data_IF_617708367077
#
_entry.id   IF_617708367077
#
_cell.length_a   1.000
_cell.length_b   1.000
_cell.length_c   1.000
_cell.angle_alpha   90.00
_cell.angle_beta   90.00
_cell.angle_gamma   90.00
#
_symmetry.space_group_name_H-M   'P 1'
#
loop_
_entity.id
_entity.type
_entity.pdbx_description
1 polymer ?
#
# COMPACT_ATOMS: atom_id res chain seq x y z
N UNK A 1 -9.45 -20.72 1.06
CA UNK A 1 -9.88 -20.03 0.45
C UNK A 1 -9.05 -19.16 -0.91
N UNK A 2 -8.54 -19.35 -1.97
CA UNK A 2 -8.02 -18.77 -3.04
C UNK A 2 -8.12 -16.90 -2.42
N UNK A 3 -6.74 -16.42 -2.32
CA UNK A 3 -6.48 -15.06 -2.53
C UNK A 3 -6.51 -14.21 -3.93
N UNK A 4 -7.76 -13.88 -4.18
CA UNK A 4 -7.82 -13.14 -6.04
C UNK A 4 -6.50 -11.92 -5.65
N UNK A 5 -5.31 -12.48 -6.27
CA UNK A 5 -4.46 -11.28 -6.68
C UNK A 5 -4.77 -9.91 -6.25
N UNK A 6 -4.40 -9.46 -6.11
CA UNK A 6 -4.93 -7.73 -5.71
C UNK A 6 -4.27 -6.82 -6.54
N UNK A 7 -5.21 -6.34 -7.36
CA UNK A 7 -5.04 -5.65 -8.36
C UNK A 7 -4.00 -4.57 -8.39
N UNK A 8 -3.91 -3.76 -7.06
CA UNK A 8 -3.39 -2.40 -6.41
C UNK A 8 -2.34 -2.84 -6.05
N UNK A 9 -2.25 -4.17 -5.31
CA UNK A 9 -0.49 -4.09 -4.62
C UNK A 9 0.56 -3.58 -5.38
N UNK A 10 1.11 -2.64 -5.94
CA UNK A 10 2.02 -2.32 -6.63
C UNK A 10 2.44 -0.93 -5.89
N UNK A 11 3.84 -1.06 -6.21
CA UNK A 11 4.81 0.79 -6.54
C UNK A 11 3.87 1.55 -6.80
N UNK A 12 3.65 2.48 -6.40
CA UNK A 12 2.99 3.57 -7.53
C UNK A 12 3.93 4.32 -8.31
N UNK A 13 3.83 4.68 -9.32
CA UNK A 13 4.33 5.39 -10.73
C UNK A 13 4.57 6.77 -10.54
N UNK A 14 3.70 7.41 -9.21
CA UNK A 14 4.02 8.86 -8.70
C UNK A 14 5.46 8.62 -7.76
N UNK A 15 5.39 7.29 -7.12
CA UNK A 15 6.56 7.25 -6.26
C UNK A 15 8.11 6.89 -7.02
N UNK A 16 7.88 5.50 -8.44
CA UNK A 16 8.99 5.79 -8.71
C UNK A 16 9.86 6.63 -10.27
N UNK A 17 8.35 7.81 -9.99
CA UNK A 17 9.17 8.95 -10.40
C UNK A 17 10.13 9.75 -9.51
N UNK A 18 8.93 9.89 -8.24
CA UNK A 18 10.06 10.70 -7.52
C UNK A 18 11.38 9.94 -7.02
N UNK A 19 11.58 9.04 -7.14
CA UNK A 19 12.35 8.01 -6.48
C UNK A 19 12.83 6.91 -7.59
N UNK A 20 13.69 7.22 -8.54
CA UNK A 20 13.77 6.42 -9.48
C UNK A 20 15.37 5.31 -8.74
N UNK A 21 16.12 5.68 -7.78
CA UNK A 21 16.76 4.67 -7.05
C UNK A 21 16.39 3.97 -6.76
N UNK A 22 15.05 4.28 -5.89
CA UNK A 22 14.27 3.46 -4.74
C UNK A 22 14.89 3.49 -3.47
N UNK A 23 15.46 4.87 -3.20
CA UNK A 23 15.90 4.82 -1.84
C UNK A 23 15.11 5.06 -0.92
N UNK A 24 13.82 5.47 -0.99
CA UNK A 24 12.68 5.69 -0.56
C UNK A 24 12.26 4.37 0.10
N UNK A 25 11.54 3.94 1.19
CA UNK A 25 10.27 2.61 0.90
C UNK A 25 9.16 3.11 0.69
N UNK A 26 9.14 2.64 0.12
CA UNK A 26 7.50 2.64 -1.04
C UNK A 26 6.29 2.52 -0.22
N UNK A 27 5.25 2.90 -0.20
CA UNK A 27 4.23 3.07 0.47
C UNK A 27 3.69 1.44 0.40
N UNK A 28 3.51 0.65 -0.65
CA UNK A 28 3.28 -0.74 -0.35
C UNK A 28 4.25 -1.30 0.49
N UNK A 29 5.57 -1.25 0.23
CA UNK A 29 6.62 -2.15 1.57
C UNK A 29 6.41 -1.02 3.18
N UNK A 30 5.79 0.20 3.09
CA UNK A 30 5.51 0.48 4.30
C UNK A 30 4.43 -0.11 4.74
N UNK A 31 3.00 -0.32 3.94
CA UNK A 31 1.76 -1.46 4.19
C UNK A 31 2.37 -2.78 5.21
N UNK A 32 3.07 -2.91 3.99
CA UNK A 32 3.75 -4.65 4.35
C UNK A 32 4.42 -4.89 5.55
N UNK A 33 5.06 -3.82 6.35
CA UNK A 33 5.84 -3.35 7.40
C UNK A 33 4.85 -3.31 8.50
N UNK A 34 3.70 -2.23 8.08
CA UNK A 34 2.40 -2.37 8.87
C UNK A 34 2.01 -3.72 9.88
N UNK A 35 1.10 -4.27 8.42
CA UNK A 35 0.53 -5.72 8.62
C UNK A 35 2.19 -6.42 9.06
N UNK A 36 2.95 -6.71 8.83
CA UNK A 36 4.31 -7.45 9.63
C UNK A 36 4.58 -6.99 11.21
N UNK A 37 4.08 -5.92 11.49
CA UNK A 37 4.58 -5.57 12.74
C UNK A 37 6.37 -4.78 13.06
N UNK A 38 6.82 -4.86 11.26
CA UNK A 38 8.01 -4.81 11.46
C UNK A 38 8.34 -3.23 11.63
N UNK A 39 9.57 -2.80 12.05
CA UNK A 39 9.88 -1.37 11.98
C UNK A 39 11.70 -0.84 11.49
N UNK A 40 11.45 -0.99 9.78
CA UNK A 40 12.49 -0.58 9.29
C UNK A 40 12.74 1.07 9.40
N UNK A 41 14.20 1.13 9.76
CA UNK A 41 14.38 2.69 8.97
C UNK A 41 15.31 2.84 8.03
N UNK A 42 14.98 4.04 7.39
CA UNK A 42 15.40 4.50 6.27
C UNK A 42 17.01 3.77 5.78
N UNK A 43 17.80 4.10 6.48
CA UNK A 43 19.09 3.67 6.82
C UNK A 43 19.17 1.94 6.74
N UNK A 44 18.55 0.99 7.18
CA UNK A 44 18.64 -0.11 6.79
C UNK A 44 17.84 -0.41 5.85
N UNK A 45 16.91 0.69 4.98
CA UNK A 45 16.40 -0.02 3.56
C UNK A 45 17.28 0.20 2.19
N UNK A 46 18.01 1.34 2.91
CA UNK A 46 19.23 1.39 1.89
C UNK A 46 20.28 0.69 2.08
N UNK A 47 20.17 -0.18 2.82
CA UNK A 47 21.14 -1.09 3.12
C UNK A 47 21.03 -2.46 1.70
N UNK A 48 19.99 -2.31 1.76
CA UNK A 48 19.36 -4.23 0.93
C UNK A 48 19.90 -3.37 -0.27
N UNK A 49 20.25 -4.70 -0.86
CA UNK A 49 20.34 -4.38 -2.80
C UNK A 49 18.96 -4.59 -3.14
N UNK A 50 19.38 -3.90 -4.48
CA UNK A 50 17.93 -3.55 -5.57
C UNK A 50 17.27 -5.37 -5.29
N UNK A 51 18.07 -6.54 -5.84
CA UNK A 51 17.15 -7.63 -5.50
C UNK A 51 16.25 -7.62 -3.79
N UNK A 52 17.48 -7.49 -3.45
CA UNK A 52 16.22 -7.71 -1.77
C UNK A 52 15.04 -7.05 -1.75
N UNK A 53 15.06 -5.35 -2.17
CA UNK A 53 14.25 -4.18 -2.14
C UNK A 53 12.95 -4.91 -2.84
N UNK A 54 13.76 -5.92 -4.09
CA UNK A 54 12.33 -6.05 -5.28
C UNK A 54 11.48 -7.13 -4.40
N UNK A 55 12.26 -8.10 -3.67
CA UNK A 55 11.37 -9.06 -3.05
C UNK A 55 10.60 -8.84 -2.01
N UNK A 56 11.18 -7.79 -1.56
CA UNK A 56 10.25 -7.77 0.03
C UNK A 56 8.98 -6.82 -0.64
N UNK A 57 9.14 -6.65 -2.24
CA UNK A 57 7.92 -5.95 -2.99
C UNK A 57 6.79 -7.05 -3.27
N UNK A 58 7.44 -8.24 -3.49
CA UNK A 58 6.77 -9.22 -4.00
C UNK A 58 6.05 -10.30 -2.77
N UNK A 59 7.18 -9.94 -2.43
CA UNK A 59 6.81 -11.31 -1.23
C UNK A 59 5.43 -11.06 -0.45
N UNK A 60 4.22 -11.98 -0.27
CA UNK A 60 2.80 -11.62 0.36
C UNK A 60 2.52 -11.29 1.51
N UNK A 61 1.59 -10.57 1.86
CA UNK A 61 1.32 -10.56 3.55
C UNK A 61 -0.23 -10.62 3.78
N UNK A 62 -0.82 -11.45 3.07
CA UNK A 62 -2.20 -11.91 3.20
C UNK A 62 -2.54 -12.17 4.72
N UNK A 63 -1.83 -13.12 5.29
CA UNK A 63 -2.46 -13.74 6.95
C UNK A 63 -1.48 -13.69 7.27
N UNK A 64 -1.34 -14.45 8.50
CA UNK A 64 -0.76 -14.42 9.67
C UNK A 64 0.70 -14.91 9.53
N UNK A 65 0.69 -16.34 8.97
CA UNK A 65 1.82 -16.98 7.98
C UNK A 65 2.55 -16.15 7.27
N UNK A 66 1.93 -15.56 6.29
CA UNK A 66 2.58 -14.53 5.15
C UNK A 66 3.38 -13.75 5.54
N UNK A 67 2.78 -13.06 6.89
CA UNK A 67 3.42 -12.15 8.07
C UNK A 67 4.13 -12.36 8.91
N UNK A 68 3.78 -13.43 8.90
CA UNK A 68 5.62 -13.94 9.44
C UNK A 68 6.80 -14.87 8.93
N UNK A 69 6.27 -15.09 7.23
CA UNK A 69 7.14 -15.41 6.33
C UNK A 69 8.29 -13.77 6.09
N UNK A 70 7.12 -12.61 5.64
CA UNK A 70 7.48 -11.26 5.20
C UNK A 70 8.69 -11.25 6.48
N UNK A 71 8.47 -10.97 7.56
CA UNK A 71 9.15 -10.57 8.51
C UNK A 71 10.47 -11.40 8.94
N UNK A 72 10.52 -12.71 8.78
CA UNK A 72 11.59 -13.58 8.59
C UNK A 72 12.54 -13.16 7.51
N UNK A 73 11.94 -13.24 6.69
CA UNK A 73 12.90 -12.42 4.77
C UNK A 73 13.57 -11.30 4.88
N UNK A 74 13.06 -10.27 6.02
CA UNK A 74 13.70 -9.06 6.23
C UNK A 74 14.33 -8.92 7.11
N UNK A 75 14.40 -10.15 8.47
CA UNK A 75 15.47 -10.48 9.10
C UNK A 75 16.67 -11.05 8.68
N UNK A 76 16.29 -12.09 7.91
CA UNK A 76 17.22 -12.79 7.00
C UNK A 76 18.50 -11.44 6.47
N UNK A 77 17.80 -10.63 5.60
CA UNK A 77 18.16 -10.03 4.67
C UNK A 77 19.45 -8.57 5.56
N UNK A 78 18.35 -8.09 6.24
CA UNK A 78 19.07 -7.53 8.06
C UNK A 78 20.49 -8.41 7.88
N UNK A 79 20.43 -9.00 8.82
CA UNK A 79 21.80 -10.05 9.07
C UNK A 79 22.54 -9.92 7.93
N UNK A 80 22.20 -10.26 7.17
CA UNK A 80 23.08 -10.82 5.24
C UNK A 80 24.12 -9.20 5.93
N UNK A 81 23.25 -8.10 5.42
CA UNK A 81 23.91 -6.67 5.85
C UNK A 81 24.69 -6.09 6.77
N UNK A 82 24.48 -6.99 7.63
CA UNK A 82 25.74 -6.53 8.73
C UNK A 82 24.22 -5.97 9.90
N UNK A 83 23.32 -5.87 9.63
CA UNK A 83 22.53 -4.81 10.58
C UNK A 83 22.02 -5.72 12.00
N UNK A 84 21.82 -4.74 12.85
CA UNK A 84 20.91 -5.36 13.98
C UNK A 84 19.64 -6.22 13.45
N UNK A 85 19.26 -6.87 14.84
CA UNK A 85 17.70 -7.60 14.56
C UNK A 85 16.54 -6.46 14.71
N UNK A 86 15.76 -6.37 13.99
CA UNK A 86 14.62 -5.31 13.95
C UNK A 86 13.72 -6.22 15.11
N UNK A 87 13.24 -4.81 16.09
CA UNK A 87 11.70 -5.31 17.06
C UNK A 87 10.56 -5.62 16.18
N UNK A 88 10.04 -6.76 16.47
CA UNK A 88 8.68 -7.09 16.52
C UNK A 88 7.75 -5.86 17.53
N UNK A 89 6.92 -5.09 16.08
CA UNK A 89 5.93 -3.85 17.29
C UNK A 89 4.48 -5.05 16.83
N UNK A 90 3.26 -4.13 17.18
CA UNK A 90 2.02 -4.75 16.98
C UNK A 90 1.44 -4.59 15.69
N UNK A 91 0.83 -5.89 15.25
CA UNK A 91 0.44 -5.58 13.60
C UNK A 91 -0.98 -4.88 13.37
N UNK A 92 -0.93 -4.31 12.29
CA UNK A 92 -1.85 -3.56 11.82
C UNK A 92 -3.29 -4.11 12.16
N UNK A 93 -4.62 -3.85 12.46
CA UNK A 93 -5.60 -4.75 12.65
C UNK A 93 -6.83 -3.70 12.79
N UNK A 94 -8.04 -3.98 12.08
CA UNK A 94 -9.16 -3.25 11.84
C UNK A 94 -9.52 -2.43 13.60
N UNK A 95 -8.85 -2.43 14.66
CA UNK A 95 -8.61 -2.34 15.87
C UNK A 95 -7.98 -1.11 16.18
N UNK A 96 -6.56 -0.96 15.61
CA UNK A 96 -5.54 -0.18 15.53
C UNK A 96 -5.11 0.54 14.21
N UNK A 97 -5.45 0.06 13.14
CA UNK A 97 -5.53 1.02 11.54
C UNK A 97 -6.47 0.89 10.78
N UNK A 98 -6.99 2.16 10.99
CA UNK A 98 -8.34 2.79 10.34
C UNK A 98 -8.81 2.17 8.91
N UNK A 99 -7.60 2.01 8.03
CA UNK A 99 -7.65 1.50 6.51
C UNK A 99 -7.95 0.22 6.75
N UNK A 100 -7.99 -0.56 7.47
CA UNK A 100 -8.28 -2.22 7.47
C UNK A 100 -9.60 -1.91 8.00
N UNK A 101 -10.30 -0.85 8.78
CA UNK A 101 -11.89 -0.68 9.40
C UNK A 101 -12.94 -0.52 7.98
N UNK A 102 -14.09 -1.07 8.15
CA UNK A 102 -14.92 -0.58 7.44
C UNK A 102 -15.69 0.59 7.61
N UNK A 103 -15.61 1.10 8.29
CA UNK A 103 -15.58 2.68 8.51
C UNK A 103 -14.58 3.37 7.78
N UNK A 104 -15.48 4.40 6.54
CA UNK A 104 -14.73 5.40 6.17
C UNK A 104 -13.92 6.54 7.39
N UNK A 105 -12.62 6.65 7.52
CA UNK A 105 -12.65 7.62 8.07
C UNK A 105 -12.45 9.29 7.87
N UNK A 106 -12.87 9.71 8.96
CA UNK A 106 -13.33 11.37 8.50
C UNK A 106 -12.25 12.26 7.91
N UNK A 107 -11.04 12.30 8.07
CA UNK A 107 -10.41 12.98 7.61
C UNK A 107 -9.54 12.20 6.42
N UNK A 108 -10.21 10.73 6.02
CA UNK A 108 -10.06 10.93 4.53
C UNK A 108 -11.43 11.38 3.68
N UNK A 109 -12.44 11.40 4.39
CA UNK A 109 -13.48 11.74 3.45
C UNK A 109 -12.98 13.40 3.06
N UNK A 110 -12.65 14.06 4.31
CA UNK A 110 -12.43 15.87 4.36
C UNK A 110 -10.98 16.29 3.42
N UNK A 111 -9.92 15.15 3.25
CA UNK A 111 -9.26 15.22 1.88
C UNK A 111 -9.42 14.69 0.54
N UNK A 112 -10.24 13.61 0.88
CA UNK A 112 -11.20 13.33 -0.99
C UNK A 112 -12.31 14.68 -0.95
N UNK A 113 -12.51 15.04 -0.35
CA UNK A 113 -13.22 16.26 -0.86
C UNK A 113 -12.96 17.80 -1.02
N UNK A 114 -11.73 18.17 -0.25
CA UNK A 114 -10.48 19.09 -1.05
C UNK A 114 -9.55 18.87 -2.11
N UNK A 115 -9.63 17.07 -2.28
CA UNK A 115 -8.83 16.59 -3.45
C UNK A 115 -9.60 16.83 -4.79
N UNK A 116 -11.11 16.94 -4.87
CA UNK A 116 -11.97 16.86 -5.48
C UNK A 116 -12.56 15.55 -5.75
N UNK A 117 -11.97 14.58 -5.90
CA UNK A 117 -12.52 13.22 -5.70
C UNK A 117 -13.61 12.32 -5.04
N UNK A 118 -14.03 11.58 -5.52
CA UNK A 118 -15.08 10.90 -4.83
C UNK A 118 -14.56 9.31 -4.78
N UNK A 119 -14.99 8.55 -3.72
CA UNK A 119 -14.57 7.21 -3.16
C UNK A 119 -15.83 6.55 -2.56
N UNK A 120 -15.42 5.22 -3.06
CA UNK A 120 -16.68 4.30 -2.38
C UNK A 120 -15.51 3.17 -1.48
N UNK A 121 -15.71 4.11 -0.25
CA UNK A 121 -14.63 3.11 0.35
C UNK A 121 -14.73 1.86 0.83
N UNK A 122 -15.72 1.05 0.66
CA UNK A 122 -16.38 0.01 1.02
C UNK A 122 -15.93 -0.93 -0.55
N UNK A 123 -15.96 -0.53 -1.37
CA UNK A 123 -15.48 -1.36 -3.06
C UNK A 123 -13.91 -1.01 -3.09
N UNK A 124 -12.97 -0.48 -1.98
CA UNK A 124 -11.53 -0.17 -2.12
C UNK A 124 -10.77 -1.33 -1.63
N UNK A 125 -9.89 -2.00 -2.25
CA UNK A 125 -9.26 -2.68 -1.64
C UNK A 125 -8.08 -1.85 -0.70
N UNK A 126 -7.38 -3.03 0.43
CA UNK A 126 -7.09 -2.79 1.26
C UNK A 126 -5.99 -1.47 1.33
N UNK A 127 -4.71 -1.95 0.28
CA UNK A 127 -4.27 -0.73 -0.35
C UNK A 127 -4.26 0.57 -0.61
N UNK A 128 -5.38 0.54 -1.11
CA UNK A 128 -6.15 2.06 -1.67
C UNK A 128 -6.95 2.72 -0.63
N UNK A 129 -7.18 1.92 0.23
CA UNK A 129 -7.58 2.65 1.91
C UNK A 129 -6.04 3.07 2.23
N UNK A 130 -5.23 2.25 2.72
CA UNK A 130 -4.10 2.14 3.46
C UNK A 130 -3.12 3.89 2.59
N UNK A 131 -2.82 4.34 1.17
CA UNK A 131 -2.83 5.51 0.30
C UNK A 131 -3.71 6.52 0.70
N UNK A 132 -5.01 6.83 0.71
CA UNK A 132 -6.16 7.84 1.38
C UNK A 132 -5.93 7.93 2.88
N UNK A 133 -5.45 6.99 3.33
CA UNK A 133 -4.91 7.37 5.05
C UNK A 133 -3.70 7.92 5.09
N UNK A 134 -2.91 7.65 4.14
CA UNK A 134 -1.82 8.04 3.88
C UNK A 134 -1.40 10.21 3.97
N UNK A 135 -2.32 9.76 2.46
CA UNK A 135 -2.46 11.40 2.12
C UNK A 135 -3.21 11.72 3.00
N UNK A 136 -4.31 11.71 3.97
CA UNK A 136 -4.93 12.13 4.68
C UNK A 136 -3.92 12.80 6.07
N UNK A 137 -2.95 11.70 6.66
CA UNK A 137 -2.04 12.11 7.16
C UNK A 137 -1.11 13.18 7.31
N UNK A 138 -1.09 13.26 5.44
CA UNK A 138 0.19 14.60 4.96
C UNK A 138 -0.80 15.63 5.01
N UNK A 139 -2.29 15.50 5.18
CA UNK A 139 -2.97 16.95 4.84
C UNK A 139 -2.76 17.41 3.56
N UNK A 140 -2.05 17.32 2.28
CA UNK A 140 -2.23 16.77 0.99
C UNK A 140 -3.25 16.68 -0.17
N UNK A 141 -3.76 17.40 -0.43
CA UNK A 141 -4.94 17.27 -1.79
C UNK A 141 -4.14 17.00 -3.19
N UNK A 142 -2.95 17.29 -3.24
CA UNK A 142 -2.30 17.14 -4.50
C UNK A 142 -1.71 15.75 -4.84
N UNK A 143 -1.03 15.29 -3.24
CA UNK A 143 -0.86 13.70 -3.58
C UNK A 143 -2.20 12.75 -3.48
N UNK A 144 -3.66 13.01 -2.67
CA UNK A 144 -4.53 12.36 -2.57
C UNK A 144 -5.23 12.48 -4.09
N UNK A 145 -5.04 13.57 -4.58
CA UNK A 145 -4.82 13.35 -6.47
C UNK A 145 -4.59 12.46 -7.50
N UNK A 146 -2.97 12.66 -6.95
CA UNK A 146 -2.20 11.48 -7.87
C UNK A 146 -2.39 10.13 -7.49
N UNK A 147 -2.57 9.66 -5.63
CA UNK A 147 -3.05 8.39 -5.92
C UNK A 147 -4.45 8.36 -5.96
N UNK A 148 -5.42 8.69 -6.19
CA UNK A 148 -6.80 8.36 -7.02
C UNK A 148 -6.86 8.38 -8.30
N UNK A 149 -5.98 9.26 -9.28
CA UNK A 149 -5.46 9.13 -10.87
C UNK A 149 -4.74 7.59 -10.96
N UNK A 150 -4.23 6.87 -9.81
CA UNK A 150 -3.42 5.68 -10.12
C UNK A 150 -4.68 4.73 -9.84
N UNK A 151 -5.38 4.44 -8.50
CA UNK A 151 -6.15 3.59 -8.22
C UNK A 151 -7.53 3.08 -8.93
N UNK A 152 -8.05 4.12 -9.14
CA UNK A 152 -9.45 4.94 -9.50
C UNK A 152 -9.61 4.49 -11.11
N UNK A 153 -8.35 4.65 -12.57
CA UNK A 153 -7.90 3.94 -13.35
C UNK A 153 -8.77 2.82 -13.05
N UNK A 154 -8.73 1.87 -12.40
CA UNK A 154 -8.88 0.27 -12.34
C UNK A 154 -10.42 0.18 -11.87
N UNK A 155 -11.09 0.80 -11.30
CA UNK A 155 -12.67 0.86 -11.49
C UNK A 155 -13.45 1.11 -12.28
N UNK A 156 -12.90 2.27 -13.73
CA UNK A 156 -13.69 2.58 -14.69
C UNK A 156 -13.57 1.41 -16.07
N UNK A 157 -13.82 0.34 -15.95
CA UNK A 157 -14.76 -0.32 -17.49
C UNK A 157 -15.76 0.04 -17.26
N UNK A 158 -16.38 1.07 -17.62
CA UNK A 158 -17.57 0.43 -18.70
C UNK A 158 -18.05 -0.35 -19.51
N UNK A 159 -18.85 -1.46 -19.01
CA UNK A 159 -19.43 -2.27 -19.74
C UNK A 159 -19.86 -1.57 -21.00
N UNK A 160 -19.17 -1.97 -21.95
CA UNK A 160 -19.71 -1.59 -23.23
C UNK A 160 -21.60 -2.24 -23.82
N UNK A 161 -21.80 -1.27 -23.23
CA UNK A 161 -23.56 -0.84 -23.43
C UNK A 161 -23.59 -0.80 -25.11
N UNK A 162 -24.03 -2.68 -25.75
CA UNK A 162 -23.99 -2.94 -26.90
C UNK A 162 -25.35 -2.04 -27.34
N UNK A 163 -25.04 -1.07 -27.94
CA UNK A 163 -26.06 -0.04 -29.18
C UNK A 163 -27.44 -1.41 -29.26
N UNK A 164 -28.45 -0.47 -28.62
CA UNK A 164 -29.92 -1.01 -29.91
C UNK A 164 -29.78 -0.77 -31.47
N UNK A 165 -30.15 -1.44 -32.08
CA UNK A 165 -30.48 -1.22 -33.35
C UNK A 165 -31.53 -2.00 -33.42
N UNK A 166 -32.81 -0.78 -33.41
CA UNK A 166 -33.84 -1.14 -34.25
C UNK A 166 -33.71 -0.99 -35.65
N UNK A 167 -34.41 -1.76 -36.15
CA UNK A 167 -35.37 -2.07 -37.51
C UNK A 167 -36.32 -3.57 -37.54
#
# INVERSE_FOLDING_TARGET
MRETASTTERVLDIERAADPGGELIPLLVRMKLDLAGARLHLADWQTLSECERQALIEAPVGNLAAADAYFSLLQAMLAAAGRAAIDRAQSATAANAAWLGDAEPENVAAICARAGIKVQWQSLERFSRYLLCHAARKHDPALCRAIAAEILPLCSAPARDKYFKTR
#
